data_IF_546965627027
#
_entry.id   IF_546965627027
#
_cell.length_a   1.000
_cell.length_b   1.000
_cell.length_c   1.000
_cell.angle_alpha   90.00
_cell.angle_beta   90.00
_cell.angle_gamma   90.00
#
_symmetry.space_group_name_H-M   'P 1'
#
loop_
_entity.id
_entity.type
_entity.pdbx_description
1 polymer ?
#
# COMPACT_ATOMS: atom_id res chain seq x y z
N UNK A 1 15.55 -7.67 9.18
CA UNK A 1 14.49 -6.73 8.97
C UNK A 1 14.52 -6.24 7.64
N UNK A 2 13.70 -6.32 6.65
CA UNK A 2 13.86 -6.37 5.15
C UNK A 2 12.84 -5.10 4.90
N UNK A 3 13.72 -4.31 4.18
CA UNK A 3 12.88 -2.84 4.26
C UNK A 3 12.14 -2.77 2.68
N UNK A 4 10.93 -2.37 2.83
CA UNK A 4 9.80 -2.75 1.71
C UNK A 4 9.22 -1.32 0.97
N UNK A 5 10.25 -1.53 -0.21
CA UNK A 5 9.67 -0.24 -0.67
C UNK A 5 10.53 0.24 -2.09
N UNK A 6 10.03 0.68 -2.99
CA UNK A 6 11.20 0.98 -4.24
C UNK A 6 12.54 2.48 -3.30
N UNK A 7 13.40 2.14 -4.22
CA UNK A 7 14.36 2.67 -3.40
C UNK A 7 14.51 4.43 -3.59
N UNK A 8 13.95 4.58 -4.23
CA UNK A 8 13.21 6.03 -5.14
C UNK A 8 12.49 6.54 -3.86
N UNK A 9 11.68 6.17 -3.67
CA UNK A 9 10.31 6.61 -3.10
C UNK A 9 11.03 6.55 -1.24
N UNK A 10 11.69 6.00 -0.59
CA UNK A 10 12.03 5.96 0.76
C UNK A 10 13.17 6.88 1.01
N UNK A 11 13.94 7.09 -0.55
CA UNK A 11 14.77 8.31 -0.47
C UNK A 11 14.33 9.87 0.01
N UNK A 12 13.37 9.93 -1.17
CA UNK A 12 12.27 11.58 -1.10
C UNK A 12 11.32 11.50 -0.22
N UNK A 13 10.71 10.86 0.56
CA UNK A 13 9.65 10.85 1.71
C UNK A 13 10.42 10.37 2.73
N UNK A 14 11.60 9.74 2.76
CA UNK A 14 11.65 9.14 4.65
C UNK A 14 10.70 8.26 5.38
N UNK A 15 9.78 7.90 5.07
CA UNK A 15 8.71 6.86 5.67
C UNK A 15 9.28 5.27 4.54
N UNK A 16 9.09 4.59 5.51
CA UNK A 16 9.35 3.41 5.02
C UNK A 16 8.86 2.20 5.62
N UNK A 17 8.36 0.97 5.69
CA UNK A 17 7.57 0.12 6.27
C UNK A 17 8.72 -1.51 6.70
N UNK A 18 9.07 -1.91 7.78
CA UNK A 18 9.64 -2.79 7.94
C UNK A 18 8.82 -4.03 7.88
N UNK A 19 9.56 -5.00 6.70
CA UNK A 19 8.61 -6.28 6.50
C UNK A 19 9.49 -7.60 6.85
N UNK A 20 8.95 -8.27 7.40
CA UNK A 20 9.34 -9.43 7.69
C UNK A 20 9.09 -10.80 6.80
N UNK A 21 9.82 -11.34 6.31
CA UNK A 21 10.56 -12.13 5.41
C UNK A 21 9.21 -13.53 6.17
N UNK A 22 8.38 -13.56 5.23
CA UNK A 22 7.54 -14.72 5.54
C UNK A 22 7.49 -15.81 4.56
N UNK A 23 8.24 -16.05 3.69
CA UNK A 23 8.52 -16.51 2.53
C UNK A 23 9.86 -16.55 1.40
N UNK A 24 10.35 -17.65 1.48
CA UNK A 24 11.72 -17.17 0.43
C UNK A 24 11.81 -19.04 -0.06
N UNK A 25 12.04 -18.53 -1.67
CA UNK A 25 12.37 -19.71 -2.50
C UNK A 25 13.11 -19.64 -3.41
N UNK A 26 14.36 -20.37 -3.60
CA UNK A 26 15.51 -19.99 -4.82
C UNK A 26 14.89 -20.91 -6.06
N UNK A 27 14.62 -20.24 -6.70
CA UNK A 27 14.34 -20.61 -7.91
C UNK A 27 15.81 -21.13 -8.90
N UNK A 28 14.95 -21.98 -10.25
CA UNK A 28 15.97 -22.57 -11.26
C UNK A 28 17.22 -21.97 -11.21
N UNK A 29 16.43 -20.17 -11.93
CA UNK A 29 16.68 -19.57 -12.59
C UNK A 29 18.00 -18.69 -11.57
N UNK A 30 18.61 -19.26 -10.33
CA UNK A 30 19.25 -18.21 -9.51
C UNK A 30 18.69 -16.85 -8.93
N UNK A 31 17.09 -16.77 -9.05
CA UNK A 31 16.53 -15.51 -8.65
C UNK A 31 15.79 -16.44 -7.62
N UNK A 32 15.49 -15.38 -6.32
CA UNK A 32 14.65 -15.69 -4.90
C UNK A 32 13.24 -14.77 -5.04
N UNK A 33 12.29 -15.94 -5.11
CA UNK A 33 10.87 -15.52 -4.54
C UNK A 33 10.61 -15.43 -2.86
N UNK A 34 10.16 -13.92 -2.65
CA UNK A 34 10.41 -13.53 -1.02
C UNK A 34 8.65 -13.19 -1.46
N UNK A 35 7.99 -13.87 0.00
CA UNK A 35 7.21 -12.67 0.70
C UNK A 35 7.30 -11.87 1.96
N UNK A 36 7.17 -10.68 1.89
CA UNK A 36 7.09 -9.77 3.00
C UNK A 36 6.13 -9.64 3.71
N UNK A 37 5.85 -9.78 5.00
CA UNK A 37 4.54 -9.07 5.71
C UNK A 37 5.21 -7.99 6.66
N UNK A 38 4.04 -6.75 6.43
CA UNK A 38 4.31 -5.64 6.97
C UNK A 38 4.13 -5.85 8.28
N UNK A 39 5.16 -4.91 9.12
CA UNK A 39 5.09 -5.00 10.53
C UNK A 39 4.79 -3.39 10.99
N UNK A 40 5.57 -2.59 10.33
CA UNK A 40 5.13 -1.32 11.42
C UNK A 40 6.20 -0.22 10.88
N UNK A 41 5.27 0.96 10.25
CA UNK A 41 6.10 1.80 9.55
C UNK A 41 7.37 2.41 10.58
N UNK A 42 8.30 3.08 9.43
CA UNK A 42 9.16 3.67 10.13
C UNK A 42 9.68 4.81 9.38
N UNK A 43 10.65 6.30 10.51
CA UNK A 43 10.84 7.15 9.45
C UNK A 43 12.66 6.94 9.51
N UNK A 44 12.90 7.45 8.30
CA UNK A 44 14.53 6.82 8.00
C UNK A 44 15.69 8.11 8.37
N UNK A 45 16.31 7.81 9.27
CA UNK A 45 17.06 8.84 9.74
C UNK A 45 18.58 9.00 8.87
N UNK A 46 18.50 7.79 8.16
CA UNK A 46 19.90 7.58 7.56
C UNK A 46 20.57 6.24 7.09
N UNK A 47 21.36 6.11 6.28
CA UNK A 47 21.56 4.59 6.07
C UNK A 47 23.15 4.44 5.92
N UNK A 48 23.74 3.13 6.74
CA UNK A 48 25.70 3.64 5.99
C UNK A 48 25.48 2.12 5.28
N UNK A 49 26.12 2.22 4.13
CA UNK A 49 26.75 0.63 3.16
C UNK A 49 27.73 0.24 4.39
N UNK A 50 27.57 -1.38 4.59
CA UNK A 50 28.57 -2.38 5.29
C UNK A 50 29.70 -2.62 3.89
N UNK A 51 30.51 -3.25 4.33
CA UNK A 51 31.54 -3.90 3.58
C UNK A 51 30.91 -5.43 2.69
N UNK A 52 29.80 -5.90 3.46
CA UNK A 52 29.34 -7.61 2.68
C UNK A 52 28.04 -6.41 1.83
N UNK A 53 28.57 -5.32 1.72
CA UNK A 53 27.36 -4.76 0.44
C UNK A 53 26.04 -4.60 0.78
N UNK A 54 25.48 -4.81 2.24
CA UNK A 54 24.05 -4.32 2.43
C UNK A 54 24.07 -3.03 3.47
N UNK A 55 22.86 -2.59 3.62
CA UNK A 55 22.47 -1.24 4.39
C UNK A 55 22.12 -1.51 5.44
N UNK A 56 22.61 -0.51 6.11
CA UNK A 56 22.01 -0.51 7.50
C UNK A 56 21.44 0.97 7.97
N UNK A 57 19.87 0.81 7.90
CA UNK A 57 19.46 2.19 8.28
C UNK A 57 19.37 2.05 9.52
N UNK A 58 19.55 3.67 10.19
CA UNK A 58 18.95 3.90 11.42
C UNK A 58 17.95 4.68 11.11
N UNK A 59 16.64 4.40 12.12
CA UNK A 59 15.04 4.82 11.81
C UNK A 59 14.70 4.86 13.29
N UNK A 60 13.68 5.74 12.72
CA UNK A 60 12.95 6.29 14.27
C UNK A 60 11.42 5.28 14.08
N UNK A 61 10.85 4.83 15.19
CA UNK A 61 9.43 3.96 15.83
C UNK A 61 8.56 5.05 15.85
N UNK A 62 9.25 5.92 16.68
CA UNK A 62 8.19 6.92 17.42
C UNK A 62 6.63 7.40 17.01
N UNK A 63 7.13 7.92 15.88
CA UNK A 63 5.34 7.93 15.35
C UNK A 63 4.55 6.91 14.84
N UNK A 64 5.08 5.41 14.36
CA UNK A 64 4.41 4.65 14.00
C UNK A 64 4.21 3.70 15.13
N UNK A 65 4.30 4.34 16.09
CA UNK A 65 4.12 3.16 17.61
C UNK A 65 2.70 2.62 17.42
N UNK A 66 1.49 2.86 17.47
CA UNK A 66 0.48 2.63 16.78
C UNK A 66 -0.04 1.32 15.77
N UNK A 67 1.17 1.37 14.96
CA UNK A 67 1.08 0.39 14.00
C UNK A 67 1.24 -1.01 14.38
N UNK A 68 1.15 -1.00 15.61
CA UNK A 68 1.55 -1.97 16.35
C UNK A 68 0.38 -2.96 17.34
N UNK A 69 -0.10 -1.92 17.30
CA UNK A 69 -1.20 -2.07 18.43
C UNK A 69 -2.27 -2.64 17.43
N UNK A 70 -3.90 -3.08 17.84
CA UNK A 70 -5.07 -3.26 17.24
C UNK A 70 -5.25 -2.09 16.87
N UNK A 71 -5.91 -1.53 15.15
CA UNK A 71 -6.16 -0.95 14.94
C UNK A 71 -7.80 0.06 14.91
N UNK A 72 -7.38 1.11 15.62
CA UNK A 72 -8.44 2.00 16.11
C UNK A 72 -8.88 2.57 14.82
N UNK A 73 -10.31 2.66 14.52
CA UNK A 73 -11.06 3.68 13.61
C UNK A 73 -11.10 2.34 12.81
N UNK A 74 -12.30 2.97 11.31
CA UNK A 74 -12.21 2.12 10.31
C UNK A 74 -12.67 3.12 9.33
N UNK A 75 -13.28 2.31 8.05
CA UNK A 75 -13.80 3.67 7.43
C UNK A 75 -15.48 4.04 7.45
N UNK A 76 -15.02 5.39 7.74
CA UNK A 76 -15.40 6.65 8.15
C UNK A 76 -16.82 6.41 7.21
N UNK A 77 -17.05 6.01 5.73
CA UNK A 77 -17.83 5.67 4.59
C UNK A 77 -18.26 4.66 4.19
N UNK A 78 -18.37 3.64 4.58
CA UNK A 78 -17.97 2.28 3.93
C UNK A 78 -18.81 2.33 3.07
N UNK A 79 -20.03 2.39 2.71
CA UNK A 79 -21.07 2.21 1.45
C UNK A 79 -20.46 3.17 0.97
N UNK A 80 -19.82 4.45 0.59
CA UNK A 80 -19.01 5.10 -0.61
C UNK A 80 -18.04 4.07 -0.82
N UNK A 81 -16.96 4.04 -0.31
CA UNK A 81 -16.08 2.83 -0.23
C UNK A 81 -16.33 1.58 -1.29
N UNK A 82 -17.21 0.98 -1.15
CA UNK A 82 -17.80 0.03 -1.72
C UNK A 82 -18.60 0.60 -3.16
N UNK A 83 -18.92 1.18 -3.02
CA UNK A 83 -19.85 2.04 -4.10
C UNK A 83 -18.64 2.08 -5.43
N UNK A 84 -18.11 2.75 -4.99
CA UNK A 84 -16.48 3.37 -5.64
C UNK A 84 -15.73 2.29 -6.00
N UNK A 85 -15.28 1.59 -5.15
CA UNK A 85 -14.87 0.06 -5.49
C UNK A 85 -15.03 -0.49 -6.58
N UNK A 86 -16.63 -0.74 -6.06
CA UNK A 86 -17.00 -1.76 -7.43
C UNK A 86 -17.31 -0.95 -8.46
N UNK A 87 -17.07 0.97 -9.06
CA UNK A 87 -17.40 1.12 -9.73
C UNK A 87 -15.78 0.71 -10.60
N UNK A 88 -14.88 1.35 -9.91
CA UNK A 88 -13.12 0.94 -10.58
C UNK A 88 -13.01 -0.27 -10.90
N UNK A 89 -13.45 -1.35 -9.83
CA UNK A 89 -12.74 -3.12 -10.37
C UNK A 89 -13.62 -3.26 -11.85
N UNK A 90 -15.01 -3.03 -11.62
CA UNK A 90 -15.64 -2.92 -13.00
C UNK A 90 -15.56 -2.33 -14.27
N UNK A 91 -14.69 -0.86 -14.20
CA UNK A 91 -14.16 -0.32 -15.19
C UNK A 91 -12.77 -0.89 -15.70
N UNK A 92 -12.08 -1.54 -14.79
CA UNK A 92 -10.96 -1.85 -14.99
C UNK A 92 -10.99 -3.56 -15.20
N UNK A 93 -11.59 -4.13 -14.98
CA UNK A 93 -11.69 -5.11 -15.44
C UNK A 93 -11.61 -6.71 -14.25
N UNK A 94 -11.58 -6.00 -13.07
CA UNK A 94 -10.96 -6.80 -12.18
C UNK A 94 -12.51 -7.48 -11.49
N UNK A 95 -12.09 -8.81 -11.60
CA UNK A 95 -12.83 -9.66 -10.94
C UNK A 95 -12.90 -9.86 -8.87
N UNK A 96 -14.21 -9.65 -8.18
CA UNK A 96 -13.87 -9.84 -7.14
C UNK A 96 -15.50 -10.32 -6.53
N UNK A 97 -14.57 -11.45 -5.24
CA UNK A 97 -15.69 -11.87 -4.39
C UNK A 97 -16.06 -10.76 -3.15
N UNK A 98 -17.40 -10.23 -3.62
CA UNK A 98 -17.51 -9.26 -2.88
C UNK A 98 -18.34 -9.82 -1.59
N UNK A 99 -18.66 -11.01 -1.36
CA UNK A 99 -19.16 -11.42 -0.26
C UNK A 99 -18.15 -11.74 0.34
N UNK A 100 -16.94 -11.79 0.26
CA UNK A 100 -15.81 -12.11 1.12
C UNK A 100 -15.30 -10.71 1.41
N UNK A 101 -15.16 -9.97 0.56
CA UNK A 101 -14.82 -8.55 0.94
C UNK A 101 -15.64 -8.27 2.21
N UNK A 102 -16.48 -8.31 1.67
CA UNK A 102 -17.75 -7.47 2.63
C UNK A 102 -17.78 -7.88 4.20
N UNK A 103 -17.35 -9.23 3.86
CA UNK A 103 -17.20 -9.88 5.65
C UNK A 103 -15.82 -9.62 5.98
N UNK A 104 -14.70 -9.02 5.41
CA UNK A 104 -13.38 -8.80 5.77
C UNK A 104 -13.48 -7.13 6.34
N UNK A 105 -12.66 -7.41 7.11
CA UNK A 105 -12.26 -5.62 8.42
C UNK A 105 -11.39 -5.01 7.34
N UNK A 106 -12.06 -4.19 8.03
CA UNK A 106 -11.79 -2.90 7.67
C UNK A 106 -10.19 -2.63 6.66
N UNK A 107 -9.22 -3.25 7.79
CA UNK A 107 -7.77 -2.40 7.93
C UNK A 107 -7.67 -3.67 6.77
N UNK A 108 -8.17 -4.85 6.34
CA UNK A 108 -7.43 -5.83 5.54
C UNK A 108 -7.64 -5.31 4.08
N UNK A 109 -9.30 -4.97 3.95
CA UNK A 109 -9.90 -4.05 3.06
C UNK A 109 -8.76 -3.09 2.14
N UNK A 110 -8.47 -1.91 3.29
CA UNK A 110 -7.36 -1.04 3.09
C UNK A 110 -6.13 -1.56 2.49
N UNK A 111 -5.54 -2.13 3.00
CA UNK A 111 -4.19 -2.65 2.66
C UNK A 111 -4.22 -3.78 1.42
N UNK A 112 -5.21 -4.39 1.23
CA UNK A 112 -5.40 -5.32 -0.02
C UNK A 112 -5.56 -4.28 -1.07
N UNK A 113 -6.39 -3.18 -1.25
CA UNK A 113 -6.57 -2.42 -1.98
C UNK A 113 -5.27 -1.56 -2.47
N UNK A 114 -4.53 -1.41 -1.82
CA UNK A 114 -3.06 -0.39 -2.03
C UNK A 114 -2.45 -1.28 -2.25
N UNK A 115 -2.29 -2.87 -2.14
CA UNK A 115 -1.40 -3.86 -2.56
C UNK A 115 -1.55 -3.98 -4.41
N UNK A 116 -2.90 -4.39 -4.35
CA UNK A 116 -3.43 -5.17 -5.54
C UNK A 116 -4.34 -3.65 -6.91
N UNK A 117 -4.49 -2.77 -6.44
CA UNK A 117 -4.82 -1.54 -7.33
C UNK A 117 -3.33 -1.16 -8.20
N UNK A 118 -3.68 -0.71 -9.63
CA UNK A 118 -2.24 -0.47 -10.02
C UNK A 118 -2.19 0.84 -9.76
N UNK A 119 -1.70 1.30 -8.97
CA UNK A 119 -1.59 2.73 -8.30
C UNK A 119 -0.16 2.72 -8.73
N UNK A 120 -0.07 4.37 -8.91
CA UNK A 120 1.86 4.47 -9.32
C UNK A 120 2.05 4.67 -8.06
N UNK A 121 3.26 4.83 -8.21
CA UNK A 121 4.77 4.74 -7.28
C UNK A 121 4.38 5.73 -5.75
N UNK A 122 4.20 7.05 -6.40
CA UNK A 122 3.63 8.11 -5.65
C UNK A 122 2.77 7.98 -5.00
N UNK A 123 1.26 7.36 -5.66
CA UNK A 123 0.28 7.28 -4.95
C UNK A 123 0.44 6.03 -3.64
N UNK A 124 0.95 5.13 -3.73
CA UNK A 124 1.09 3.95 -2.78
C UNK A 124 2.10 5.01 -1.78
N UNK A 125 3.00 5.26 -2.15
CA UNK A 125 3.76 6.33 -0.90
C UNK A 125 2.68 6.67 -0.02
N UNK A 126 1.73 7.97 -0.55
CA UNK A 126 1.03 8.48 -0.34
C UNK A 126 -0.28 7.86 0.74
N UNK A 127 -0.21 6.45 0.64
CA UNK A 127 -1.39 5.56 1.28
C UNK A 127 -0.35 4.79 2.48
N UNK A 128 1.11 4.47 2.14
CA UNK A 128 1.82 4.40 3.12
C UNK A 128 2.34 5.53 4.42
N UNK A 129 2.19 6.78 3.76
CA UNK A 129 2.36 8.12 4.89
C UNK A 129 1.06 8.57 5.44
N UNK A 130 0.29 8.53 4.86
CA UNK A 130 -1.18 8.16 5.38
C UNK A 130 -1.46 8.04 7.12
N UNK A 131 -1.95 8.97 7.31
CA UNK A 131 -1.99 9.10 9.24
C UNK A 131 -3.21 8.25 9.57
N UNK A 132 -3.11 6.85 10.18
CA UNK A 132 -4.56 6.18 10.35
C UNK A 132 -5.31 5.52 9.24
N UNK A 133 -6.02 4.49 9.45
CA UNK A 133 -6.86 4.26 8.57
C UNK A 133 -7.90 5.39 8.06
N UNK A 134 -8.40 6.11 8.54
CA UNK A 134 -10.14 6.81 8.37
C UNK A 134 -9.20 7.94 7.09
N UNK A 135 -7.73 8.05 7.27
CA UNK A 135 -7.41 8.90 6.17
C UNK A 135 -6.65 7.90 4.85
N UNK A 136 -6.55 7.13 5.06
CA UNK A 136 -5.97 6.10 3.57
C UNK A 136 -7.14 5.95 2.98
N UNK A 137 -8.29 5.69 4.17
CA UNK A 137 -9.64 5.31 3.09
C UNK A 137 -9.93 6.29 2.21
N UNK A 138 -9.96 7.77 2.79
CA UNK A 138 -9.89 8.75 2.15
C UNK A 138 -9.00 9.18 0.27
N UNK A 139 -7.93 8.96 0.83
CA UNK A 139 -7.02 8.62 -0.19
C UNK A 139 -7.48 7.67 -0.97
N UNK A 140 -7.61 6.61 -0.61
CA UNK A 140 -8.28 5.37 -1.86
C UNK A 140 -9.34 5.62 -2.36
N UNK A 141 -10.29 6.41 -1.83
CA UNK A 141 -11.61 7.07 -2.58
C UNK A 141 -11.12 8.18 -3.71
N UNK A 142 -10.53 8.82 -3.09
CA UNK A 142 -10.05 9.56 -3.82
C UNK A 142 -9.16 9.61 -5.25
N UNK A 143 -7.99 8.27 -5.24
CA UNK A 143 -7.27 7.66 -5.84
C UNK A 143 -8.41 6.98 -6.97
N UNK A 144 -9.25 6.38 -6.81
CA UNK A 144 -10.53 5.42 -7.56
C UNK A 144 -11.37 6.14 -8.37
N UNK A 145 -11.50 7.32 -7.50
CA UNK A 145 -12.35 8.08 -8.17
C UNK A 145 -11.63 8.77 -9.32
N UNK A 146 -10.66 9.69 -9.18
CA UNK A 146 -9.49 10.25 -10.18
C UNK A 146 -9.47 9.39 -11.28
N UNK A 147 -9.05 7.95 -11.14
CA UNK A 147 -8.98 7.11 -12.13
C UNK A 147 -10.10 6.84 -13.13
N UNK A 148 -11.41 6.78 -12.30
CA UNK A 148 -12.53 6.49 -13.40
C UNK A 148 -12.84 7.87 -13.81
N UNK A 149 -12.62 9.04 -13.63
CA UNK A 149 -12.41 10.33 -14.44
C UNK A 149 -11.59 9.97 -15.43
N UNK A 150 -10.47 9.74 -15.67
CA UNK A 150 -9.55 9.58 -16.63
C UNK A 150 -9.88 9.40 -17.46
N UNK A 151 -10.42 7.54 -17.54
CA UNK A 151 -10.99 6.52 -17.97
C UNK A 151 -12.56 7.57 -19.16
N UNK A 152 -13.26 7.83 -18.20
CA UNK A 152 -14.22 8.70 -18.82
C UNK A 152 -14.16 9.84 -19.96
N UNK A 153 -12.63 10.77 -19.67
CA UNK A 153 -12.56 12.09 -20.15
C UNK A 153 -11.89 10.99 -21.32
N UNK A 154 -11.10 9.89 -21.07
CA UNK A 154 -10.00 9.61 -22.78
C UNK A 154 -11.22 9.25 -23.77
N UNK A 155 -12.54 8.74 -23.38
CA UNK A 155 -13.70 7.81 -24.17
C UNK A 155 -14.33 9.05 -25.53
N UNK A 156 -14.43 10.32 -24.74
CA UNK A 156 -14.60 11.31 -25.52
C UNK A 156 -13.81 12.07 -26.26
N UNK A 157 -12.83 11.71 -26.91
CA UNK A 157 -11.63 12.40 -27.48
C UNK A 157 -11.51 11.41 -28.52
N UNK A 158 -12.70 10.66 -28.85
CA UNK A 158 -12.28 9.45 -30.04
C UNK A 158 -13.36 9.44 -31.16
N UNK A 159 -14.26 10.48 -30.87
CA UNK A 159 -15.29 10.54 -32.47
C UNK A 159 -14.83 12.16 -33.00
#
# INVERSE_FOLDING_TARGET
VCLVGSEMCIRDSGIGCAGRIGYFQETDDGRYMIALNGVCRFRLGGYKQTEPGYRLADVSWDEFATDLQDPLGGIADRDRMFTIMRRYFSARGFDADWDQIERSEDGQILNTLAMVCPFEVAEKQALLEADGMARRADLLIAMMEMALHEDDGGNDARH
#
